data_IF_577282757936
#
_entry.id   IF_577282757936
#
_cell.length_a   1.000
_cell.length_b   1.000
_cell.length_c   1.000
_cell.angle_alpha   90.00
_cell.angle_beta   90.00
_cell.angle_gamma   90.00
#
_symmetry.space_group_name_H-M   'P 1'
#
loop_
_entity.id
_entity.type
_entity.pdbx_description
1 polymer ?
#
# COMPACT_ATOMS: atom_id res chain seq x y z
N UNK A 1 19.76 5.42 7.79
CA UNK A 1 18.13 5.74 7.87
C UNK A 1 17.40 4.63 7.39
N UNK A 2 17.10 3.97 6.90
CA UNK A 2 15.45 3.09 7.27
C UNK A 2 15.38 2.11 8.16
N UNK A 3 16.92 1.54 8.33
CA UNK A 3 17.03 0.40 9.47
C UNK A 3 16.51 1.14 10.98
N UNK A 4 17.22 2.54 10.99
CA UNK A 4 16.97 3.38 11.97
C UNK A 4 15.49 3.45 12.28
N UNK A 5 14.62 3.92 11.26
CA UNK A 5 13.49 4.25 10.89
C UNK A 5 12.46 2.89 11.52
N UNK A 6 12.89 1.76 11.22
CA UNK A 6 11.98 0.71 11.50
C UNK A 6 12.32 0.16 13.21
N UNK A 7 13.59 0.28 13.53
CA UNK A 7 13.64 0.32 14.72
C UNK A 7 13.09 1.47 15.58
N UNK A 8 12.64 2.51 15.41
CA UNK A 8 11.95 3.74 16.27
C UNK A 8 10.37 3.20 16.14
N UNK A 9 10.22 3.38 17.35
CA UNK A 9 8.43 3.39 17.80
C UNK A 9 7.44 4.06 16.89
N UNK A 10 7.86 5.22 17.24
CA UNK A 10 7.29 6.60 16.85
C UNK A 10 7.03 6.76 15.23
N UNK A 11 8.34 6.41 14.39
CA UNK A 11 8.13 6.21 13.07
C UNK A 11 6.71 5.10 12.67
N UNK A 12 7.00 3.46 12.98
CA UNK A 12 6.13 2.80 12.83
C UNK A 12 4.87 2.75 13.38
N UNK A 13 4.28 3.59 14.32
CA UNK A 13 3.12 3.79 14.95
C UNK A 13 2.56 4.66 13.89
N UNK A 14 3.22 5.65 13.45
CA UNK A 14 2.71 7.27 12.69
C UNK A 14 2.74 6.38 11.15
N UNK A 15 3.37 5.24 10.75
CA UNK A 15 3.48 4.84 9.30
C UNK A 15 2.12 4.18 9.52
N UNK A 16 2.00 2.99 10.82
CA UNK A 16 0.66 1.97 10.73
C UNK A 16 -0.85 2.75 11.35
N UNK A 17 -0.78 4.20 11.58
CA UNK A 17 -1.66 5.15 12.36
C UNK A 17 -2.11 5.57 10.52
N UNK A 18 -1.00 5.83 9.57
CA UNK A 18 -1.34 6.54 8.02
C UNK A 18 -1.95 5.33 7.08
N UNK A 19 -1.14 3.78 7.57
CA UNK A 19 -2.03 2.85 6.73
C UNK A 19 -3.51 2.69 7.27
N UNK A 20 -3.91 3.02 8.06
CA UNK A 20 -5.26 2.37 8.91
C UNK A 20 -6.17 3.71 8.25
N UNK A 21 -5.85 4.75 8.77
CA UNK A 21 -6.29 5.91 8.42
C UNK A 21 -6.58 6.74 7.13
N UNK A 22 -5.60 6.13 6.48
CA UNK A 22 -5.23 7.19 5.30
C UNK A 22 -5.40 6.00 4.06
N UNK A 23 -4.70 4.85 4.00
CA UNK A 23 -4.41 3.68 3.24
C UNK A 23 -6.16 2.99 2.97
N UNK A 24 -6.76 2.91 4.34
CA UNK A 24 -8.25 1.90 4.74
C UNK A 24 -7.37 0.47 5.33
N UNK A 25 -6.38 0.38 5.74
CA UNK A 25 -6.25 -0.81 6.47
C UNK A 25 -6.73 -1.12 7.79
N UNK A 26 -6.68 -2.80 7.60
CA UNK A 26 -6.73 -3.96 6.83
C UNK A 26 -7.81 -4.14 5.55
N UNK A 27 -7.28 -4.30 5.08
CA UNK A 27 -7.97 -4.86 3.45
C UNK A 27 -8.92 -6.49 4.07
N UNK A 28 -10.03 -6.52 3.36
CA UNK A 28 -10.53 -7.64 3.75
C UNK A 28 -9.46 -9.27 3.12
N UNK A 29 -10.27 -10.25 3.40
CA UNK A 29 -9.66 -11.70 3.16
C UNK A 29 -11.59 -12.32 2.44
N UNK A 30 -11.31 -11.96 1.31
CA UNK A 30 -12.62 -12.44 0.68
C UNK A 30 -12.94 -13.91 0.16
N UNK A 31 -13.36 -14.58 0.48
CA UNK A 31 -13.71 -15.85 -0.26
C UNK A 31 -14.56 -15.71 -1.02
N UNK A 32 -14.06 -16.21 -2.71
CA UNK A 32 -14.77 -15.91 -3.91
C UNK A 32 -15.54 -16.87 -4.39
N UNK A 33 -16.93 -17.22 -3.41
CA UNK A 33 -17.89 -18.35 -3.22
C UNK A 33 -17.94 -19.04 -4.93
N UNK A 34 -18.70 -17.65 -5.81
CA UNK A 34 -18.13 -18.49 -7.52
C UNK A 34 -17.61 -19.23 -7.94
N UNK A 35 -16.16 -18.45 -7.27
CA UNK A 35 -15.23 -18.90 -8.38
C UNK A 35 -14.35 -20.71 -7.45
N UNK A 36 -14.52 -20.35 -6.14
CA UNK A 36 -14.39 -21.48 -5.33
C UNK A 36 -15.39 -22.45 -5.56
N UNK A 37 -16.62 -22.40 -6.14
CA UNK A 37 -17.71 -23.25 -6.36
C UNK A 37 -17.48 -23.79 -7.93
N UNK A 38 -16.90 -22.88 -9.01
CA UNK A 38 -16.56 -23.30 -10.76
C UNK A 38 -15.37 -24.28 -10.48
N UNK A 39 -14.43 -23.92 -9.48
CA UNK A 39 -13.64 -24.98 -9.48
C UNK A 39 -13.49 -26.21 -8.60
N UNK A 40 -15.00 -26.51 -8.07
CA UNK A 40 -14.94 -27.85 -7.30
C UNK A 40 -15.29 -28.33 -8.37
N UNK A 41 -14.60 -30.23 -7.77
CA UNK A 41 -14.37 -31.48 -8.25
C UNK A 41 -15.13 -32.28 -7.22
N UNK A 42 -15.62 -33.36 -7.50
CA UNK A 42 -16.23 -34.94 -7.23
C UNK A 42 -15.65 -35.76 -6.10
N UNK A 43 -13.74 -35.37 -6.15
CA UNK A 43 -13.25 -35.61 -4.91
C UNK A 43 -12.77 -34.27 -3.84
N UNK A 44 -13.49 -33.10 -4.00
CA UNK A 44 -13.16 -32.02 -3.53
C UNK A 44 -12.61 -30.61 -4.07
N UNK A 45 -12.33 -29.72 -3.41
CA UNK A 45 -12.03 -28.76 -4.52
C UNK A 45 -11.06 -27.31 -3.52
N UNK A 46 -10.50 -26.72 -4.29
CA UNK A 46 -9.61 -25.46 -3.19
C UNK A 46 -11.05 -24.31 -3.06
N UNK A 47 -10.68 -23.87 -1.87
CA UNK A 47 -11.08 -22.61 -1.18
C UNK A 47 -10.35 -21.89 -1.32
N UNK A 48 -11.22 -20.88 -2.89
CA UNK A 48 -10.14 -19.61 -2.81
C UNK A 48 -10.48 -18.10 -2.20
N UNK A 49 -9.58 -17.33 -2.14
CA UNK A 49 -9.86 -16.24 -1.14
C UNK A 49 -8.42 -15.29 -1.95
N UNK A 50 -9.60 -14.01 -2.20
CA UNK A 50 -8.92 -12.75 -2.82
C UNK A 50 -8.78 -11.38 -1.56
N UNK A 51 -7.50 -11.57 -1.27
CA UNK A 51 -6.67 -10.54 -0.37
C UNK A 51 -6.80 -8.64 -1.18
N UNK A 52 -7.90 -8.20 -0.37
CA UNK A 52 -8.71 -6.96 -1.49
C UNK A 52 -8.09 -5.71 -0.83
N UNK A 53 -6.33 -6.26 -1.64
CA UNK A 53 -5.76 -5.00 -1.87
C UNK A 53 -5.97 -4.10 -2.94
N UNK A 54 -7.08 -4.10 -3.72
CA UNK A 54 -7.70 -3.38 -5.09
C UNK A 54 -8.64 -2.12 -4.36
N UNK A 55 -8.92 -2.46 -2.83
CA UNK A 55 -9.52 -1.64 -2.01
C UNK A 55 -9.49 -0.28 -1.34
N UNK A 56 -7.68 -0.90 -1.17
CA UNK A 56 -6.62 0.37 -0.70
C UNK A 56 -6.95 1.99 -1.90
N UNK A 57 -6.53 2.58 -0.86
CA UNK A 57 -6.76 4.10 -1.36
C UNK A 57 -5.78 4.43 -2.86
N UNK A 58 -5.96 4.74 -3.56
CA UNK A 58 -5.37 4.53 -5.07
C UNK A 58 -5.40 3.50 -6.23
N UNK A 59 -6.71 1.87 -5.00
CA UNK A 59 -7.09 1.28 -5.89
C UNK A 59 -5.41 -0.30 -6.03
N UNK A 60 -4.60 -0.35 -5.08
CA UNK A 60 -3.15 -0.91 -5.40
C UNK A 60 -2.21 -1.11 -4.29
N UNK A 61 -1.72 -1.99 -3.87
CA UNK A 61 -0.91 -2.35 -2.99
C UNK A 61 0.69 -1.31 -3.03
N UNK A 62 0.34 -0.60 -3.95
CA UNK A 62 1.38 0.34 -4.84
C UNK A 62 1.59 1.53 -3.08
N UNK A 63 0.60 1.51 -3.03
CA UNK A 63 0.67 3.52 -2.20
C UNK A 63 1.03 2.49 -0.57
N UNK A 64 1.32 1.48 -0.36
CA UNK A 64 1.59 1.02 1.00
C UNK A 64 3.11 1.28 1.04
N UNK A 65 3.74 0.95 -0.05
CA UNK A 65 5.28 1.36 0.04
C UNK A 65 5.41 3.11 -0.56
N UNK A 66 4.91 3.30 -1.00
CA UNK A 66 4.73 5.26 -1.47
C UNK A 66 4.90 5.81 -0.04
N UNK A 67 4.04 5.38 0.46
CA UNK A 67 3.77 5.66 1.71
C UNK A 67 5.07 5.78 2.46
N UNK A 68 5.03 4.49 2.98
CA UNK A 68 6.37 4.31 3.77
C UNK A 68 8.05 5.15 3.09
N UNK A 69 7.88 5.05 2.07
CA UNK A 69 9.17 5.53 1.30
C UNK A 69 8.92 7.22 1.63
N UNK A 70 7.71 7.65 1.24
CA UNK A 70 7.62 9.38 1.94
C UNK A 70 8.03 9.78 2.96
N UNK A 71 7.20 9.28 3.81
CA UNK A 71 7.72 9.28 5.56
C UNK A 71 9.00 9.03 5.63
N UNK A 72 9.63 8.08 5.06
CA UNK A 72 11.04 7.92 5.60
C UNK A 72 11.96 9.18 4.56
N UNK A 73 11.11 9.96 3.64
CA UNK A 73 12.06 10.66 3.01
C UNK A 73 11.98 12.42 3.65
N UNK A 74 10.90 12.15 4.40
CA UNK A 74 10.54 13.26 5.08
C UNK A 74 11.42 13.58 6.63
N UNK A 75 11.71 11.78 7.12
CA UNK A 75 12.46 11.65 8.36
C UNK A 75 13.79 12.56 7.97
N UNK A 76 14.09 11.86 6.55
CA UNK A 76 15.97 12.51 5.93
C UNK A 76 15.54 13.84 5.48
N UNK A 77 14.93 14.62 5.93
CA UNK A 77 14.96 16.20 5.73
C UNK A 77 14.78 16.44 4.18
N UNK A 78 14.53 15.28 3.30
CA UNK A 78 14.45 15.62 2.04
C UNK A 78 13.00 16.35 1.62
N UNK A 79 13.33 17.16 0.57
CA UNK A 79 11.65 18.23 -0.27
C UNK A 79 11.36 17.61 -0.95
N UNK A 80 11.89 16.49 -2.10
CA UNK A 80 11.75 16.03 -3.39
C UNK A 80 11.95 14.27 -3.61
N UNK A 81 10.53 13.95 -4.34
CA UNK A 81 10.61 12.96 -4.76
C UNK A 81 10.79 12.64 -6.40
N UNK A 82 11.43 11.39 -7.31
CA UNK A 82 11.46 11.10 -8.11
C UNK A 82 10.99 10.24 -8.03
N UNK A 83 10.38 9.86 -9.11
CA UNK A 83 9.47 8.16 -9.17
C UNK A 83 9.60 8.24 -11.13
N UNK A 84 9.63 6.88 -11.62
CA UNK A 84 9.97 6.38 -12.67
C UNK A 84 8.72 5.15 -13.13
N UNK A 85 7.84 5.77 -13.81
CA UNK A 85 6.36 4.69 -14.16
C UNK A 85 6.24 4.19 -15.28
N UNK A 86 5.66 3.14 -15.89
CA UNK A 86 5.54 2.84 -16.95
C UNK A 86 3.91 2.93 -17.36
N UNK A 87 2.92 2.44 -16.89
CA UNK A 87 1.64 2.27 -17.24
C UNK A 87 1.26 3.51 -16.39
N UNK A 88 1.85 3.93 -15.13
CA UNK A 88 1.35 5.44 -14.50
C UNK A 88 0.73 4.96 -12.84
N UNK A 89 0.27 3.59 -12.59
CA UNK A 89 -0.15 3.22 -11.09
C UNK A 89 0.94 3.50 -9.76
N UNK A 90 1.79 3.22 -10.28
CA UNK A 90 3.25 3.71 -9.43
C UNK A 90 3.44 4.87 -9.23
N UNK A 91 3.82 5.66 -10.19
CA UNK A 91 3.14 7.72 -10.71
C UNK A 91 2.36 8.34 -10.01
N UNK A 92 1.06 7.80 -10.16
CA UNK A 92 -0.25 8.64 -9.15
C UNK A 92 0.18 7.81 -7.81
N UNK A 93 0.45 6.71 -7.15
CA UNK A 93 0.60 5.96 -5.97
C UNK A 93 1.90 6.76 -5.44
N UNK A 94 2.91 7.47 -5.85
CA UNK A 94 3.93 8.16 -5.55
C UNK A 94 3.47 9.69 -5.56
N UNK A 95 3.02 10.40 -6.36
CA UNK A 95 2.28 11.82 -6.27
C UNK A 95 1.15 12.00 -5.29
N UNK A 96 0.26 11.01 -5.00
CA UNK A 96 -0.47 11.35 -3.67
C UNK A 96 -0.30 11.26 -2.73
N UNK A 97 0.92 10.46 -2.42
CA UNK A 97 1.83 10.62 -1.28
C UNK A 97 2.65 12.02 -0.79
N UNK A 98 3.34 12.59 -1.97
CA UNK A 98 3.75 13.81 -2.31
C UNK A 98 3.10 14.79 -2.08
N UNK A 99 1.74 14.86 -2.38
CA UNK A 99 1.59 15.93 -2.51
C UNK A 99 0.14 15.84 -1.03
N UNK A 100 0.13 14.92 -0.05
CA UNK A 100 -0.47 15.07 1.09
C UNK A 100 0.92 15.17 2.29
N UNK A 101 2.15 15.13 1.94
CA UNK A 101 3.12 15.73 3.05
C UNK A 101 3.80 17.11 2.14
N UNK A 102 3.48 17.38 1.28
CA UNK A 102 3.78 18.81 0.81
C UNK A 102 5.17 18.40 0.48
N UNK A 103 5.57 17.36 -0.33
CA UNK A 103 6.64 16.80 -1.12
C UNK A 103 6.53 17.04 -2.39
N UNK A 104 7.81 18.00 -3.20
CA UNK A 104 7.65 17.57 -4.60
C UNK A 104 7.99 16.70 -5.07
N UNK A 105 6.72 16.69 -6.16
CA UNK A 105 7.29 15.52 -6.75
C UNK A 105 7.67 15.44 -8.65
N UNK A 106 8.31 14.50 -8.94
CA UNK A 106 8.63 14.61 -10.65
C UNK A 106 8.51 13.01 -11.01
#
# INVERSE_FOLDING_TARGET
AAAQAWNDPAFTAELNQLLKNYVGRATPLYEAERLTAHYRRADGGPRIWLKREDLNHTGAHKINNALGQALLALRMGKKRIIAETGAGQHGVATATVCARFGLECV
#
